data_IF_115354570653
#
_entry.id   IF_115354570653
#
_cell.length_a   1.000
_cell.length_b   1.000
_cell.length_c   1.000
_cell.angle_alpha   90.00
_cell.angle_beta   90.00
_cell.angle_gamma   90.00
#
_symmetry.space_group_name_H-M   'P 1'
#
loop_
_entity.id
_entity.type
_entity.pdbx_description
1 polymer ?
#
# COMPACT_ATOMS: atom_id res chain seq x y z
N UNK A 1 14.07 -8.94 20.46
CA UNK A 1 14.12 -6.93 20.60
C UNK A 1 13.64 -6.80 19.42
N UNK A 2 12.34 -6.13 19.59
CA UNK A 2 11.73 -5.19 19.02
C UNK A 2 12.54 -3.77 19.26
N UNK A 3 12.36 -2.97 18.03
CA UNK A 3 12.44 -1.82 17.87
C UNK A 3 14.10 -1.01 18.05
N UNK A 4 15.31 -2.12 17.93
CA UNK A 4 16.24 -1.98 17.99
C UNK A 4 17.00 -1.13 17.25
N UNK A 5 16.71 -1.00 15.52
CA UNK A 5 16.88 -0.50 14.37
C UNK A 5 15.82 0.73 13.67
N UNK A 6 15.35 1.37 14.72
CA UNK A 6 14.03 1.70 14.09
C UNK A 6 15.22 3.39 13.97
N UNK A 7 15.95 3.82 14.73
CA UNK A 7 16.24 4.99 14.69
C UNK A 7 17.93 4.67 13.96
N UNK A 8 18.07 3.70 13.32
CA UNK A 8 19.44 3.77 11.82
C UNK A 8 19.64 4.43 11.42
N UNK A 9 18.82 5.79 10.38
CA UNK A 9 18.85 6.82 9.63
C UNK A 9 19.71 7.45 10.33
N UNK A 10 19.61 8.26 11.57
CA UNK A 10 19.83 9.10 12.65
C UNK A 10 21.30 8.66 13.15
N UNK A 11 21.26 7.92 13.13
CA UNK A 11 22.62 7.66 14.52
C UNK A 11 23.51 6.74 13.66
N UNK A 12 23.07 6.33 11.92
CA UNK A 12 23.71 5.79 11.33
C UNK A 12 24.33 6.34 9.67
N UNK A 13 24.30 8.11 10.03
CA UNK A 13 24.72 8.84 9.18
C UNK A 13 23.84 8.62 7.90
N UNK A 14 22.81 8.51 8.02
CA UNK A 14 21.80 8.12 7.17
C UNK A 14 21.99 7.56 5.70
N UNK A 15 22.57 6.52 6.20
CA UNK A 15 22.96 5.37 5.15
C UNK A 15 22.05 4.50 4.96
N UNK A 16 20.70 4.63 5.62
CA UNK A 16 19.84 3.45 5.53
C UNK A 16 18.69 4.27 6.05
N UNK A 17 17.34 4.24 5.15
CA UNK A 17 15.81 4.44 5.45
C UNK A 17 15.42 3.83 6.62
N UNK A 18 14.41 4.37 8.07
CA UNK A 18 14.01 2.64 8.12
C UNK A 18 12.61 2.24 7.32
N UNK A 19 12.05 2.16 6.54
CA UNK A 19 11.62 2.20 5.57
C UNK A 19 11.44 0.85 5.25
N UNK A 20 12.64 0.81 4.74
CA UNK A 20 13.64 -0.22 3.98
C UNK A 20 13.61 -1.63 4.85
N UNK A 21 13.52 -1.26 6.24
CA UNK A 21 13.91 -2.65 7.73
C UNK A 21 12.28 -3.02 7.35
N UNK A 22 11.46 -2.61 7.45
CA UNK A 22 10.06 -2.75 6.96
C UNK A 22 9.78 -4.25 6.35
N UNK A 23 9.23 -5.38 6.80
CA UNK A 23 8.76 -6.32 5.91
C UNK A 23 7.81 -6.84 5.93
N UNK A 24 7.05 -6.60 5.00
CA UNK A 24 5.93 -7.13 4.25
C UNK A 24 5.57 -6.98 2.80
N UNK A 25 4.24 -6.73 2.23
CA UNK A 25 4.22 -6.39 0.88
C UNK A 25 5.06 -5.19 0.04
N UNK A 26 5.83 -5.44 -1.08
CA UNK A 26 6.46 -4.85 -1.84
C UNK A 26 5.77 -3.66 -1.88
N UNK A 27 4.34 -3.47 -2.51
CA UNK A 27 3.68 -2.58 -2.51
C UNK A 27 3.29 -1.71 -1.76
N UNK A 28 3.44 -1.72 -0.39
CA UNK A 28 2.67 -1.09 0.82
C UNK A 28 4.35 -0.77 1.63
N UNK A 29 5.50 -1.33 1.70
CA UNK A 29 6.53 -0.38 2.63
C UNK A 29 6.71 0.70 2.52
N UNK A 30 6.74 1.26 3.43
CA UNK A 30 7.51 2.93 3.36
C UNK A 30 6.14 3.50 2.67
N UNK A 31 4.82 3.41 2.65
CA UNK A 31 3.65 3.86 1.92
C UNK A 31 2.47 4.06 3.04
N UNK A 32 1.92 4.75 2.92
CA UNK A 32 0.15 4.96 3.90
C UNK A 32 -0.51 5.62 2.46
N UNK A 33 -1.68 4.91 2.95
CA UNK A 33 -3.23 5.46 1.90
C UNK A 33 -4.14 4.83 1.91
N UNK A 34 -5.37 5.27 1.61
CA UNK A 34 -6.45 4.53 2.12
C UNK A 34 -6.85 3.73 1.14
N UNK A 35 -7.91 2.42 0.79
CA UNK A 35 -8.14 1.05 0.86
C UNK A 35 -8.46 1.50 -0.74
N UNK A 36 -8.95 2.52 -1.21
CA UNK A 36 -8.79 2.45 -2.91
C UNK A 36 -7.64 2.75 -3.71
N UNK A 37 -7.11 3.83 -3.24
CA UNK A 37 -5.35 4.13 -3.14
C UNK A 37 -4.36 2.56 -3.00
N UNK A 38 -4.61 1.85 -1.94
CA UNK A 38 -3.64 0.47 -2.14
C UNK A 38 -4.84 -0.23 -2.65
N UNK A 39 -5.69 -0.47 -3.41
CA UNK A 39 -5.95 -1.51 -4.51
C UNK A 39 -5.33 -1.15 -5.89
N UNK A 40 -5.62 0.50 -6.16
CA UNK A 40 -5.17 0.74 -7.52
C UNK A 40 -3.22 0.45 -7.51
N UNK A 41 -2.95 0.56 -6.39
CA UNK A 41 -0.95 0.52 -6.11
C UNK A 41 -0.95 -1.00 -6.15
N UNK A 42 -1.60 -2.08 -5.76
CA UNK A 42 -1.82 -3.54 -5.80
C UNK A 42 -1.33 -3.47 -7.34
N UNK A 43 -3.01 -3.62 -8.06
CA UNK A 43 -2.86 -3.84 -9.06
C UNK A 43 -1.69 -2.77 -10.23
N UNK A 44 -1.43 -1.77 -10.37
CA UNK A 44 -0.46 -1.25 -10.99
C UNK A 44 1.05 -2.16 -10.68
N UNK A 45 1.55 -2.22 -9.32
CA UNK A 45 2.93 -2.75 -9.31
C UNK A 45 2.96 -4.52 -9.18
N UNK A 46 1.87 -5.27 -9.10
CA UNK A 46 1.54 -6.66 -9.18
C UNK A 46 0.62 -7.41 -10.00
N UNK A 47 -0.33 -6.72 -10.63
CA UNK A 47 -1.26 -7.02 -11.46
C UNK A 47 -1.05 -8.46 -12.34
N UNK A 48 -0.30 -8.02 -12.88
CA UNK A 48 0.56 -8.93 -14.05
C UNK A 48 0.68 -10.41 -13.43
N UNK A 49 1.08 -10.38 -12.77
CA UNK A 49 1.60 -11.47 -11.94
C UNK A 49 0.20 -11.97 -10.91
N UNK A 50 -0.71 -11.76 -10.41
CA UNK A 50 -2.05 -12.09 -9.45
C UNK A 50 -2.82 -13.00 -10.78
N UNK A 51 -3.42 -13.93 -9.74
CA UNK A 51 -4.34 -14.58 -10.63
C UNK A 51 -5.64 -14.29 -10.89
N UNK A 52 -6.02 -14.68 -12.13
CA UNK A 52 -7.34 -13.95 -13.01
C UNK A 52 -8.05 -13.47 -12.21
N UNK A 53 -8.46 -14.46 -11.10
CA UNK A 53 -9.85 -14.20 -10.66
C UNK A 53 -9.33 -13.28 -9.47
N UNK A 54 -8.25 -13.44 -8.58
CA UNK A 54 -8.08 -12.47 -7.61
C UNK A 54 -7.93 -10.69 -8.41
N UNK A 55 -7.00 -10.83 -9.59
CA UNK A 55 -7.08 -9.17 -10.36
C UNK A 55 -8.98 -9.05 -10.78
N UNK A 56 -10.02 -10.01 -11.16
CA UNK A 56 -11.00 -9.59 -11.09
C UNK A 56 -11.50 -9.23 -10.09
N UNK A 57 -11.64 -9.87 -8.94
CA UNK A 57 -12.10 -9.39 -7.94
C UNK A 57 -11.50 -7.95 -7.53
N UNK A 58 -10.31 -7.62 -7.48
CA UNK A 58 -9.76 -6.42 -7.58
C UNK A 58 -10.41 -5.16 -8.08
N UNK A 59 -10.53 -5.43 -9.52
CA UNK A 59 -11.28 -4.16 -10.18
C UNK A 59 -12.51 -4.62 -10.01
N UNK A 60 -13.50 -5.50 -9.45
CA UNK A 60 -14.45 -5.02 -9.34
C UNK A 60 -14.44 -4.10 -7.70
N UNK A 61 -13.25 -4.45 -6.48
CA UNK A 61 -13.02 -3.72 -5.65
C UNK A 61 -13.12 -2.15 -5.74
N UNK A 62 -11.87 -2.25 -6.99
CA UNK A 62 -11.52 -0.60 -6.91
C UNK A 62 -12.71 0.01 -7.85
N UNK A 63 -13.66 -0.15 -8.38
CA UNK A 63 -14.40 0.10 -9.53
C UNK A 63 -15.86 0.39 -8.08
N UNK A 64 -16.39 -0.42 -7.14
CA UNK A 64 -16.65 -0.08 -5.70
C UNK A 64 -16.49 1.26 -5.03
N UNK A 65 -15.10 1.19 -4.57
CA UNK A 65 -14.78 2.05 -3.74
C UNK A 65 -14.51 3.43 -4.42
N UNK A 66 -14.68 3.64 -5.92
CA UNK A 66 -14.50 4.43 -6.73
C UNK A 66 -15.73 5.58 -6.57
N UNK A 67 -17.36 4.53 -7.38
CA UNK A 67 -18.10 5.13 -6.55
C UNK A 67 -18.50 5.32 -5.45
N UNK A 68 -17.95 4.83 -4.65
CA UNK A 68 -18.69 4.93 -3.18
C UNK A 68 -17.89 5.85 -2.67
N UNK A 69 -16.99 6.06 -2.67
CA UNK A 69 -16.15 7.44 -1.93
C UNK A 69 -16.49 9.35 -3.26
N UNK A 70 -16.52 8.84 -4.16
CA UNK A 70 -16.60 9.90 -5.02
C UNK A 70 -18.25 10.48 -5.58
N UNK A 71 -19.44 9.51 -5.27
CA UNK A 71 -20.65 9.59 -5.28
C UNK A 71 -21.50 9.52 -3.71
N UNK A 72 -21.15 8.83 -3.09
CA UNK A 72 -21.74 8.52 -1.66
C UNK A 72 -21.06 8.75 -0.48
N UNK A 73 -21.52 10.19 0.53
CA UNK A 73 -20.91 10.52 1.73
C UNK A 73 -21.65 11.82 2.24
N UNK A 74 -21.79 11.41 3.22
CA UNK A 74 -22.25 12.68 4.10
C UNK A 74 -22.39 13.90 3.98
N UNK A 75 -21.34 14.38 4.05
CA UNK A 75 -20.27 15.45 4.26
C UNK A 75 -19.67 15.33 2.62
N UNK A 76 -20.61 16.71 1.81
CA UNK A 76 -19.83 17.48 0.43
C UNK A 76 -19.93 18.44 0.45
#
# INVERSE_FOLDING_TARGET
MFGVYDNIGILGDFKMHPKELIKGPRWLRGWKGNELQRCIRKKKMVGNRMFLDDLHKLNKRISYLYKHFNRHGKYR
#
